data_IF_993268615904
#
_entry.id   IF_993268615904
#
_cell.length_a   1.000
_cell.length_b   1.000
_cell.length_c   1.000
_cell.angle_alpha   90.00
_cell.angle_beta   90.00
_cell.angle_gamma   90.00
#
_symmetry.space_group_name_H-M   'P 1'
#
loop_
_entity.id
_entity.type
_entity.pdbx_description
1 polymer ?
#
# COMPACT_ATOMS: atom_id res chain seq x y z
N UNK A 1 18.55 15.42 16.23
CA UNK A 1 18.57 15.45 17.84
C UNK A 1 16.58 15.30 17.89
N UNK A 2 16.07 14.77 18.06
CA UNK A 2 14.51 14.61 17.93
C UNK A 2 14.34 14.81 19.36
N UNK A 3 13.48 15.43 19.90
CA UNK A 3 12.78 15.32 21.55
C UNK A 3 11.89 14.76 22.06
N UNK A 4 11.94 14.06 23.16
CA UNK A 4 11.72 13.29 23.67
C UNK A 4 10.18 13.18 23.92
N UNK A 5 9.41 12.33 23.54
CA UNK A 5 7.53 12.10 23.54
C UNK A 5 7.78 12.45 25.04
N UNK A 6 7.35 12.78 25.81
CA UNK A 6 6.02 12.54 27.39
C UNK A 6 5.09 11.98 27.61
N UNK A 7 5.00 11.12 27.91
CA UNK A 7 4.23 9.95 28.17
C UNK A 7 2.74 10.66 28.95
N UNK A 8 1.93 10.60 28.69
CA UNK A 8 0.65 10.44 28.95
C UNK A 8 -0.60 9.04 28.70
N UNK A 9 -0.41 9.01 30.18
CA UNK A 9 -1.37 7.85 30.97
C UNK A 9 -2.74 7.45 29.70
N UNK A 10 -2.65 6.23 30.13
CA UNK A 10 -3.76 5.00 30.63
C UNK A 10 -4.66 4.68 29.35
N UNK A 11 -5.76 5.17 29.15
CA UNK A 11 -6.61 4.88 28.34
C UNK A 11 -6.58 4.86 26.44
N UNK A 12 -5.78 5.50 26.26
CA UNK A 12 -4.97 5.18 24.47
C UNK A 12 -4.46 3.52 24.31
N UNK A 13 -4.31 2.79 25.33
CA UNK A 13 -3.49 1.61 25.67
C UNK A 13 -4.21 0.60 24.40
N UNK A 14 -5.65 0.60 24.31
CA UNK A 14 -5.91 -0.27 23.44
C UNK A 14 -5.25 -0.62 21.77
N UNK A 15 -5.44 0.92 21.45
CA UNK A 15 -5.35 1.14 19.91
C UNK A 15 -3.58 0.96 19.27
N UNK A 16 -3.19 1.95 20.46
CA UNK A 16 -1.54 1.38 20.31
C UNK A 16 -0.66 0.03 20.42
N UNK A 17 -1.47 -1.07 21.12
CA UNK A 17 -0.64 -2.31 21.59
C UNK A 17 -0.94 -2.80 20.06
N UNK A 18 -1.93 -2.98 19.16
CA UNK A 18 -1.67 -3.53 18.20
C UNK A 18 -0.72 -3.43 17.20
N UNK A 19 -0.06 -2.25 17.17
CA UNK A 19 1.57 -1.97 16.23
C UNK A 19 2.49 -2.54 16.28
N UNK A 20 2.52 -2.50 17.69
CA UNK A 20 4.26 -3.11 18.79
C UNK A 20 4.19 -4.69 18.42
N UNK A 21 3.75 -4.92 17.83
CA UNK A 21 3.91 -6.78 17.36
C UNK A 21 4.13 -7.48 15.99
N UNK A 22 3.99 -6.45 15.27
CA UNK A 22 4.24 -6.69 13.85
C UNK A 22 5.39 -5.78 13.31
N UNK A 23 6.46 -5.87 12.66
CA UNK A 23 7.27 -5.39 12.10
C UNK A 23 6.92 -4.31 10.94
N UNK A 24 5.83 -3.76 11.65
CA UNK A 24 5.19 -2.60 10.63
C UNK A 24 5.38 -1.39 10.81
N UNK A 25 6.65 -0.49 10.08
CA UNK A 25 7.06 0.67 9.79
C UNK A 25 5.71 1.83 10.56
N UNK A 26 5.96 2.29 11.78
CA UNK A 26 5.28 3.22 12.28
C UNK A 26 4.20 4.19 10.89
N UNK A 27 2.97 4.03 11.22
CA UNK A 27 2.06 4.72 10.80
C UNK A 27 2.11 6.43 10.75
N UNK A 28 2.26 6.86 9.92
CA UNK A 28 2.32 8.54 9.50
C UNK A 28 0.62 9.29 8.95
N UNK A 29 0.38 10.24 9.71
CA UNK A 29 -0.87 11.14 9.42
C UNK A 29 -0.26 12.19 8.51
N UNK A 30 -0.65 12.66 7.50
CA UNK A 30 -0.50 14.26 6.63
C UNK A 30 -1.33 14.83 7.03
N UNK A 31 -1.70 15.88 7.25
CA UNK A 31 -2.42 16.99 7.45
C UNK A 31 -2.75 18.25 6.48
N UNK A 32 -3.31 18.38 5.55
CA UNK A 32 -3.18 19.77 5.06
C UNK A 32 -4.57 20.74 4.65
N UNK A 33 -4.01 21.32 5.30
CA UNK A 33 -4.99 22.70 5.94
C UNK A 33 -4.53 24.12 5.51
N UNK A 34 -4.72 24.95 5.06
CA UNK A 34 -4.43 26.34 4.89
C UNK A 34 -4.70 26.91 6.00
N UNK A 35 -5.81 27.06 7.04
CA UNK A 35 -6.34 27.39 8.66
C UNK A 35 -5.42 26.97 9.36
N UNK A 36 -4.58 27.60 9.98
CA UNK A 36 -3.36 27.80 11.06
C UNK A 36 -3.91 26.58 12.45
N UNK A 37 -5.18 27.06 12.65
CA UNK A 37 -6.19 26.90 13.80
C UNK A 37 -6.59 25.68 13.58
N UNK A 38 -7.41 25.42 12.54
CA UNK A 38 -7.82 23.98 12.41
C UNK A 38 -6.87 22.92 12.00
N UNK A 39 -5.76 23.35 11.64
CA UNK A 39 -4.69 22.57 11.28
C UNK A 39 -4.06 21.86 12.37
N UNK A 40 -3.54 22.84 12.92
CA UNK A 40 -3.15 22.97 15.04
C UNK A 40 -4.20 22.12 15.93
N UNK A 41 -5.10 22.45 15.65
CA UNK A 41 -6.23 21.39 16.13
C UNK A 41 -6.61 19.55 16.05
N UNK A 42 -6.08 19.95 14.50
CA UNK A 42 -6.40 18.24 13.97
C UNK A 42 -4.80 17.42 14.26
N UNK A 43 -3.81 18.66 14.42
CA UNK A 43 -2.50 17.56 14.74
C UNK A 43 -2.51 17.68 16.49
N UNK A 44 -3.25 17.90 16.85
CA UNK A 44 -2.77 18.26 18.55
C UNK A 44 -3.88 16.69 19.00
N UNK A 45 -5.34 16.98 18.46
CA UNK A 45 -5.63 15.49 18.03
C UNK A 45 -5.14 14.05 17.93
N UNK A 46 -4.72 14.28 17.01
CA UNK A 46 -3.99 13.02 16.34
C UNK A 46 -2.78 12.95 17.12
N UNK A 47 -2.13 13.72 17.96
CA UNK A 47 -0.75 13.38 18.18
C UNK A 47 -1.15 13.17 19.59
N UNK A 48 -2.24 13.47 20.68
CA UNK A 48 -2.94 12.94 21.97
C UNK A 48 -3.13 11.60 21.76
N UNK A 49 -3.35 10.90 20.53
CA UNK A 49 -3.45 9.31 20.25
C UNK A 49 -2.44 8.61 20.01
N UNK A 50 -1.29 9.35 20.10
CA UNK A 50 0.01 8.81 19.81
C UNK A 50 0.34 8.62 18.34
N UNK A 51 -0.10 8.93 16.90
CA UNK A 51 -0.36 9.18 16.00
C UNK A 51 1.34 10.27 15.88
N UNK A 52 2.31 9.94 14.85
CA UNK A 52 3.01 10.77 14.13
C UNK A 52 2.59 11.24 13.10
N UNK A 53 2.85 12.95 12.85
CA UNK A 53 1.75 13.72 12.27
C UNK A 53 2.70 14.41 11.44
N UNK A 54 2.51 15.06 9.90
CA UNK A 54 3.51 16.33 9.56
C UNK A 54 2.64 16.99 8.81
N UNK A 55 2.47 18.19 9.08
CA UNK A 55 1.45 19.53 8.84
C UNK A 55 1.78 20.24 7.66
N UNK A 56 1.25 20.30 6.74
CA UNK A 56 1.27 21.52 5.51
C UNK A 56 0.48 22.37 5.37
N UNK A 57 0.80 23.78 5.16
CA UNK A 57 0.02 24.55 5.21
C UNK A 57 -0.31 24.58 3.43
N UNK A 58 -0.59 23.79 2.31
CA UNK A 58 -0.60 23.92 1.27
C UNK A 58 -0.05 22.65 0.20
N UNK A 59 -0.98 22.48 -1.20
CA UNK A 59 -0.55 21.68 -1.50
C UNK A 59 0.48 21.55 -2.08
N UNK A 60 1.39 23.19 -2.86
CA UNK A 60 2.84 22.86 -3.15
C UNK A 60 3.55 22.07 -2.27
N UNK A 61 2.95 22.97 -0.76
CA UNK A 61 4.52 22.55 -0.01
C UNK A 61 4.42 20.56 0.46
N UNK A 62 3.24 20.42 0.53
CA UNK A 62 3.02 18.50 0.62
C UNK A 62 3.71 18.06 -0.77
N UNK A 63 3.51 18.65 -1.74
CA UNK A 63 4.23 18.28 -3.07
C UNK A 63 6.00 17.77 -2.40
N UNK A 64 6.48 19.19 -2.45
CA UNK A 64 7.54 19.30 -1.78
C UNK A 64 8.47 18.86 -0.89
N UNK A 65 7.25 18.81 0.58
CA UNK A 65 7.62 17.84 1.59
C UNK A 65 8.39 16.60 1.82
N UNK A 66 9.34 16.47 3.04
CA UNK A 66 9.53 15.16 3.27
C UNK A 66 8.21 14.11 3.42
N UNK A 67 8.13 13.25 2.54
CA UNK A 67 7.41 11.48 2.37
C UNK A 67 8.07 10.64 3.08
N UNK A 68 8.55 10.12 4.11
CA UNK A 68 9.34 8.71 4.37
C UNK A 68 7.92 7.98 3.89
N UNK A 69 8.66 6.06 3.23
CA UNK A 69 8.07 5.59 2.83
C UNK A 69 7.40 4.18 4.20
N UNK A 70 6.61 5.07 4.34
CA UNK A 70 5.79 4.36 5.91
C UNK A 70 4.18 4.26 5.42
N UNK A 71 3.29 3.37 5.73
CA UNK A 71 1.93 3.64 5.71
C UNK A 71 1.39 4.65 6.36
N UNK A 72 0.34 5.11 5.77
CA UNK A 72 -0.41 6.14 6.39
C UNK A 72 -1.47 6.82 5.67
N UNK A 73 -2.14 8.06 5.89
CA UNK A 73 -2.92 8.42 4.88
C UNK A 73 -2.94 10.14 4.60
N UNK A 74 -4.17 10.93 4.29
CA UNK A 74 -3.83 12.20 4.34
C UNK A 74 -5.25 12.70 4.63
N UNK A 75 -4.97 13.82 5.59
CA UNK A 75 -6.37 14.62 6.07
C UNK A 75 -6.17 15.61 5.43
N UNK A 76 -7.44 16.31 4.59
CA UNK A 76 -7.18 17.32 3.49
C UNK A 76 -8.50 18.31 3.55
N UNK A 77 -7.71 19.50 3.67
CA UNK A 77 -9.09 20.37 3.70
C UNK A 77 -9.31 20.36 1.67
N UNK A 78 -10.80 20.50 1.72
CA UNK A 78 -11.31 20.57 0.28
C UNK A 78 -11.12 22.24 -0.40
N UNK A 79 -11.19 23.39 0.77
CA UNK A 79 -10.67 24.87 -0.03
C UNK A 79 -9.53 24.90 0.42
N UNK A 80 -8.40 24.75 -0.72
CA UNK A 80 -7.15 24.85 -0.64
C UNK A 80 -7.11 25.81 -1.19
N UNK A 81 -5.82 27.24 -0.44
CA UNK A 81 -5.34 28.13 -1.94
C UNK A 81 -5.11 27.99 -3.13
N UNK A 82 -5.20 28.68 -4.39
CA UNK A 82 -5.26 28.37 -5.61
C UNK A 82 -5.45 26.87 -5.88
N UNK A 83 -5.42 26.07 -5.82
CA UNK A 83 -6.20 24.23 -6.09
C UNK A 83 -7.40 24.24 -4.86
N UNK A 84 -8.95 23.02 -5.52
CA UNK A 84 -9.49 22.68 -4.10
C UNK A 84 -8.55 21.36 -3.93
N UNK A 85 -9.41 21.09 -2.60
CA UNK A 85 -8.89 19.40 -2.63
C UNK A 85 -9.36 18.40 -3.36
N UNK A 86 -10.07 18.23 -3.78
CA UNK A 86 -10.40 17.34 -4.83
C UNK A 86 -9.53 17.63 -6.06
N UNK A 87 -9.11 18.55 -6.57
CA UNK A 87 -8.09 18.45 -7.71
C UNK A 87 -6.59 18.25 -7.10
N UNK A 88 -6.41 18.30 -5.98
CA UNK A 88 -5.40 17.97 -5.10
C UNK A 88 -5.19 16.76 -5.14
N UNK A 89 -6.23 16.03 -4.86
CA UNK A 89 -6.26 14.60 -4.82
C UNK A 89 -5.89 14.08 -6.42
N UNK A 90 -6.50 13.99 -7.38
CA UNK A 90 -5.85 13.82 -9.19
C UNK A 90 -4.51 14.62 -9.06
N UNK A 91 -3.62 15.45 -8.47
CA UNK A 91 -2.59 15.27 -8.57
C UNK A 91 -2.00 14.35 -7.88
N UNK A 92 -2.19 14.04 -6.95
CA UNK A 92 -1.73 13.03 -5.70
C UNK A 92 -1.39 11.49 -6.62
N UNK A 93 -2.61 11.66 -7.43
CA UNK A 93 -3.10 10.23 -8.40
C UNK A 93 -1.93 10.25 -9.39
N UNK A 94 -2.13 11.40 -10.27
CA UNK A 94 -1.23 11.34 -11.14
C UNK A 94 0.43 11.58 -10.98
N UNK A 95 0.86 12.02 -9.59
CA UNK A 95 2.40 12.02 -9.61
C UNK A 95 2.74 10.64 -8.54
N UNK A 96 1.65 9.41 -8.89
CA UNK A 96 1.70 8.27 -7.97
C UNK A 96 2.02 7.95 -6.71
N UNK A 97 1.27 8.75 -5.86
CA UNK A 97 1.24 9.08 -4.41
C UNK A 97 -0.14 8.30 -4.28
N UNK A 98 0.30 7.07 -3.60
CA UNK A 98 -1.54 6.36 -3.55
C UNK A 98 -1.56 6.56 -2.02
N UNK A 99 -1.79 7.51 -1.25
CA UNK A 99 -2.34 7.38 0.02
C UNK A 99 -3.95 7.85 0.24
N UNK A 100 -4.25 7.29 1.45
CA UNK A 100 -5.70 7.42 1.24
C UNK A 100 -6.06 9.06 1.82
N UNK A 101 -7.28 9.08 1.53
CA UNK A 101 -7.59 10.85 1.61
C UNK A 101 -8.59 10.89 2.32
N UNK A 102 -8.70 11.47 3.55
CA UNK A 102 -9.65 11.69 4.60
C UNK A 102 -9.86 12.87 3.99
N UNK A 103 -11.51 14.01 3.67
CA UNK A 103 -11.62 15.06 3.27
C UNK A 103 -12.26 15.64 4.32
N UNK A 104 -11.86 16.96 5.22
CA UNK A 104 -12.27 17.68 6.00
C UNK A 104 -13.14 19.13 5.42
N UNK A 105 -13.84 19.69 5.86
CA UNK A 105 -14.60 20.87 5.51
C UNK A 105 -15.54 21.93 6.37
N UNK A 106 -15.47 23.31 6.06
CA UNK A 106 -16.57 24.08 6.60
C UNK A 106 -17.53 24.02 6.23
N UNK A 107 -17.38 23.84 5.31
CA UNK A 107 -18.73 24.02 4.41
C UNK A 107 -19.20 22.55 3.20
N UNK A 108 -19.42 21.87 3.74
CA UNK A 108 -19.54 20.11 2.80
C UNK A 108 -21.08 20.63 2.15
N UNK A 109 -21.05 20.72 0.61
CA UNK A 109 -22.14 20.65 0.64
C UNK A 109 -22.28 19.12 0.15
N UNK A 110 -23.72 18.49 -0.18
CA UNK A 110 -23.55 17.29 -0.95
C UNK A 110 -22.73 16.65 -2.24
N UNK A 111 -23.48 17.54 -3.57
CA UNK A 111 -22.51 17.06 -4.79
C UNK A 111 -20.88 17.17 -4.50
N UNK A 112 -20.17 17.99 -3.89
CA UNK A 112 -19.00 18.12 -2.87
C UNK A 112 -18.46 16.56 -2.70
N UNK A 113 -19.39 16.38 -1.60
CA UNK A 113 -19.31 14.98 -0.60
C UNK A 113 -19.17 14.13 -1.45
N UNK A 114 -19.96 13.66 -2.71
CA UNK A 114 -20.18 12.32 -3.40
C UNK A 114 -19.25 12.79 -4.67
N UNK A 115 -18.60 13.71 -4.79
CA UNK A 115 -17.55 13.83 -5.88
C UNK A 115 -16.20 13.22 -5.18
N UNK A 116 -16.11 13.58 -3.89
CA UNK A 116 -14.54 13.42 -3.03
C UNK A 116 -14.97 11.29 -3.11
N UNK A 117 -16.17 10.93 -2.63
CA UNK A 117 -16.39 9.44 -2.37
C UNK A 117 -16.22 8.91 -3.75
N UNK A 118 -16.71 8.97 -5.04
CA UNK A 118 -16.30 8.99 -6.45
C UNK A 118 -15.25 8.70 -6.43
N UNK A 119 -14.28 9.98 -5.99
CA UNK A 119 -13.17 9.68 -6.65
C UNK A 119 -11.72 8.99 -5.61
N UNK A 120 -12.36 8.28 -4.94
CA UNK A 120 -11.93 7.12 -4.13
C UNK A 120 -11.56 7.94 -2.92
N UNK A 121 -11.90 8.99 -2.21
CA UNK A 121 -12.06 9.15 -0.88
C UNK A 121 -12.54 8.39 0.06
N UNK A 122 -11.72 8.21 1.41
CA UNK A 122 -12.33 7.06 2.69
C UNK A 122 -13.71 8.00 2.89
N UNK A 123 -13.36 8.84 3.46
CA UNK A 123 -14.25 9.60 4.56
C UNK A 123 -14.48 11.07 3.70
N UNK A 124 -15.53 11.84 4.33
CA UNK A 124 -15.71 12.90 4.29
C UNK A 124 -16.53 13.62 5.60
N UNK A 125 -15.70 14.85 5.90
CA UNK A 125 -16.24 15.08 7.32
C UNK A 125 -16.61 16.64 7.20
N UNK A 126 -17.82 16.96 7.90
CA UNK A 126 -17.73 18.14 7.83
C UNK A 126 -17.22 18.83 9.48
N UNK A 127 -17.15 20.54 9.45
CA UNK A 127 -16.75 21.11 10.91
C UNK A 127 -18.21 21.58 11.49
N UNK A 128 -18.89 21.56 12.56
CA UNK A 128 -17.53 21.03 13.64
C UNK A 128 -17.11 19.80 14.03
N UNK A 129 -15.46 19.23 13.56
CA UNK A 129 -15.05 18.30 13.51
C UNK A 129 -15.47 17.56 14.82
N UNK A 130 -15.64 16.15 14.71
CA UNK A 130 -15.89 15.46 16.05
C UNK A 130 -14.98 14.16 15.96
N UNK A 131 -14.49 14.33 17.59
CA UNK A 131 -12.69 13.17 17.44
C UNK A 131 -13.17 12.25 16.42
N UNK A 132 -13.83 11.43 17.07
CA UNK A 132 -14.10 9.79 17.13
C UNK A 132 -14.75 9.38 15.63
N UNK A 133 -15.42 10.21 14.36
CA UNK A 133 -15.52 9.96 13.64
C UNK A 133 -13.23 10.50 12.84
N UNK A 134 -13.37 11.68 13.17
CA UNK A 134 -11.86 11.29 12.56
C UNK A 134 -10.99 10.31 12.49
N UNK A 135 -10.89 9.78 13.55
CA UNK A 135 -10.00 8.98 14.44
C UNK A 135 -10.74 7.95 13.99
N UNK A 136 -11.47 7.30 13.67
CA UNK A 136 -12.23 5.78 12.77
C UNK A 136 -11.70 6.02 11.13
N UNK A 137 -12.19 7.41 10.60
CA UNK A 137 -11.71 7.55 9.02
C UNK A 137 -9.89 7.28 9.34
N UNK A 138 -9.23 8.19 10.17
CA UNK A 138 -7.84 8.00 9.89
C UNK A 138 -7.32 6.34 10.53
N UNK A 139 -8.27 5.29 10.91
CA UNK A 139 -7.31 4.22 11.26
C UNK A 139 -7.75 3.35 9.65
N UNK A 140 -8.90 3.61 9.63
CA UNK A 140 -9.24 3.15 8.38
C UNK A 140 -8.59 2.93 7.15
N UNK A 141 -8.14 4.42 7.27
CA UNK A 141 -6.89 5.25 6.15
C UNK A 141 -5.94 3.87 6.36
N UNK A 142 -5.58 4.24 7.68
CA UNK A 142 -4.36 3.72 7.79
C UNK A 142 -3.98 1.89 7.24
N UNK A 143 -5.13 1.26 7.90
CA UNK A 143 -5.43 -0.13 7.61
C UNK A 143 -5.38 -0.44 6.23
N UNK A 144 -6.26 0.12 5.54
CA UNK A 144 -6.21 0.44 4.12
C UNK A 144 -4.90 0.48 3.33
N UNK A 145 -4.14 1.43 3.85
CA UNK A 145 -2.62 1.82 3.30
C UNK A 145 -1.75 0.36 4.36
N UNK A 146 -1.53 -0.13 4.89
CA UNK A 146 -0.46 -1.21 5.23
C UNK A 146 -1.22 -2.49 4.45
N UNK A 147 -2.63 -2.94 4.29
CA UNK A 147 -2.75 -4.38 3.53
C UNK A 147 -2.68 -3.63 1.94
N UNK A 148 -2.83 -2.50 1.44
CA UNK A 148 -2.46 -2.26 0.12
C UNK A 148 -0.75 -2.57 -0.15
N UNK A 149 0.51 -2.00 0.88
CA UNK A 149 2.28 -2.53 1.22
C UNK A 149 1.90 -3.52 1.62
N UNK A 150 1.42 -4.45 1.81
CA UNK A 150 1.52 -5.87 1.97
C UNK A 150 1.53 -6.83 0.91
N UNK A 151 0.28 -6.47 0.37
CA UNK A 151 -0.16 -6.71 -1.05
C UNK A 151 0.73 -6.80 -1.93
N UNK A 152 1.62 -5.69 -1.99
CA UNK A 152 2.27 -4.85 -3.46
C UNK A 152 3.86 -5.50 -2.90
N UNK A 153 4.01 -5.93 -1.43
CA UNK A 153 5.12 -6.53 -1.42
C UNK A 153 5.38 -8.18 -1.42
N UNK A 154 4.40 -8.66 -1.57
CA UNK A 154 4.02 -10.08 -1.88
C UNK A 154 3.88 -10.16 -3.17
N UNK A 155 3.48 -9.12 -4.27
CA UNK A 155 3.43 -9.51 -5.20
C UNK A 155 4.86 -8.99 -6.18
N UNK A 156 5.22 -8.16 -5.44
CA UNK A 156 6.50 -7.72 -6.33
C UNK A 156 7.33 -9.21 -5.49
N UNK A 157 7.38 -9.56 -4.97
CA UNK A 157 8.27 -11.04 -4.33
C UNK A 157 8.13 -12.21 -5.42
N UNK A 158 6.52 -12.40 -5.37
CA UNK A 158 6.50 -13.00 -6.52
C UNK A 158 6.85 -12.99 -7.78
N UNK A 159 6.46 -12.00 -8.65
CA UNK A 159 7.25 -11.23 -9.60
C UNK A 159 8.73 -11.54 -9.60
N UNK A 160 9.57 -11.15 -8.45
CA UNK A 160 10.73 -11.63 -8.46
C UNK A 160 11.48 -12.95 -8.73
N UNK A 161 10.45 -13.66 -7.90
CA UNK A 161 11.00 -14.79 -7.99
C UNK A 161 10.52 -15.72 -10.12
N UNK A 162 9.54 -15.08 -10.07
CA UNK A 162 8.90 -15.30 -11.79
C UNK A 162 9.87 -15.35 -12.64
N UNK A 163 10.76 -14.13 -12.37
CA UNK A 163 11.79 -13.33 -13.27
C UNK A 163 13.37 -14.33 -13.09
N UNK A 164 13.24 -14.66 -12.10
CA UNK A 164 14.14 -16.38 -11.54
C UNK A 164 13.95 -16.98 -12.37
N UNK A 165 12.70 -17.93 -13.11
CA UNK A 165 12.71 -18.89 -13.63
C UNK A 165 13.53 -18.51 -15.07
N UNK A 166 13.39 -19.93 -15.22
CA UNK A 166 14.72 -20.15 -16.99
C UNK A 166 13.56 -19.94 -18.01
N UNK A 167 13.74 -20.18 -19.21
CA UNK A 167 12.48 -19.16 -20.17
C UNK A 167 11.80 -20.78 -20.15
N UNK A 168 12.80 -21.61 -20.28
CA UNK A 168 11.75 -23.44 -20.46
C UNK A 168 10.42 -23.34 -19.30
N UNK A 169 11.46 -23.23 -17.86
CA UNK A 169 10.71 -23.09 -16.64
C UNK A 169 9.19 -22.02 -16.78
N UNK A 170 9.15 -21.02 -17.21
CA UNK A 170 8.61 -20.05 -17.52
C UNK A 170 7.00 -20.40 -18.66
N UNK A 171 7.88 -21.35 -19.77
CA UNK A 171 6.85 -22.33 -20.27
C UNK A 171 6.12 -23.24 -20.04
N UNK A 172 6.59 -24.17 -18.55
CA UNK A 172 6.01 -24.94 -18.14
C UNK A 172 4.78 -24.52 -17.26
N UNK A 173 5.61 -23.31 -16.25
CA UNK A 173 4.70 -22.62 -15.56
C UNK A 173 3.37 -21.87 -16.39
N UNK A 174 3.55 -21.59 -17.26
CA UNK A 174 2.31 -20.68 -18.20
C UNK A 174 1.48 -21.80 -18.35
N UNK A 175 1.81 -23.35 -18.68
CA UNK A 175 0.54 -24.34 -19.04
C UNK A 175 0.31 -24.91 -17.63
N UNK A 176 1.12 -25.27 -16.70
CA UNK A 176 0.10 -25.29 -15.23
C UNK A 176 -0.86 -24.23 -15.10
N UNK A 177 -0.53 -23.15 -14.95
CA UNK A 177 -1.84 -22.73 -14.62
C UNK A 177 -3.17 -21.84 -15.23
N UNK A 178 -2.73 -22.75 -16.58
CA UNK A 178 -3.98 -22.65 -17.33
C UNK A 178 -4.84 -24.79 -17.00
N UNK A 179 -3.91 -24.83 -16.15
CA UNK A 179 -4.68 -26.31 -15.76
C UNK A 179 -4.78 -27.24 -16.49
N UNK A 180 -3.39 -27.28 -17.55
CA UNK A 180 -3.31 -28.55 -18.24
C UNK A 180 -2.68 -29.54 -17.39
N UNK A 181 -2.74 -30.95 -18.27
CA UNK A 181 -2.18 -32.12 -17.32
C UNK A 181 -0.86 -32.19 -17.63
N UNK A 182 -0.08 -33.09 -16.62
CA UNK A 182 1.51 -33.11 -16.97
C UNK A 182 1.55 -33.75 -18.02
N UNK A 183 0.96 -34.62 -18.10
CA UNK A 183 1.16 -35.58 -19.57
C UNK A 183 1.21 -34.80 -20.97
N UNK A 184 0.20 -33.94 -21.02
CA UNK A 184 0.48 -33.06 -22.38
C UNK A 184 1.04 -31.67 -22.46
N UNK A 185 2.01 -31.32 -20.60
CA UNK A 185 2.67 -30.38 -20.53
C UNK A 185 4.03 -31.35 -20.89
N UNK A 186 4.56 -32.40 -20.68
CA UNK A 186 5.52 -32.92 -21.23
C UNK A 186 5.77 -33.19 -22.39
N UNK A 187 4.30 -33.59 -23.20
CA UNK A 187 4.47 -33.80 -24.87
C UNK A 187 4.78 -32.40 -25.59
N UNK A 188 4.69 -31.42 -24.83
CA UNK A 188 4.56 -30.32 -25.53
C UNK A 188 5.83 -30.06 -25.45
N UNK A 189 7.12 -30.69 -24.59
CA UNK A 189 8.02 -29.94 -24.14
C UNK A 189 9.21 -30.93 -24.37
N UNK A 190 8.70 -32.09 -25.41
CA UNK A 190 10.07 -33.14 -26.16
C UNK A 190 10.31 -31.70 -27.20
N UNK A 191 11.69 -31.56 -27.35
CA UNK A 191 12.03 -31.03 -28.33
C UNK A 191 11.76 -31.99 -30.04
N UNK A 192 11.12 -31.40 -30.65
CA UNK A 192 11.17 -32.31 -32.32
C UNK A 192 12.48 -32.82 -32.26
N UNK A 193 12.26 -34.07 -32.70
CA UNK A 193 13.83 -34.77 -32.85
C UNK A 193 14.39 -34.12 -34.42
N UNK A 194 13.92 -32.64 -35.30
CA UNK A 194 14.69 -32.28 -35.83
C UNK A 194 15.19 -31.05 -36.05
N UNK A 195 15.66 -30.45 -34.89
CA UNK A 195 15.95 -28.98 -34.82
C UNK A 195 18.03 -29.46 -34.87
N UNK A 196 18.69 -29.30 -35.61
CA UNK A 196 19.92 -29.72 -35.89
C UNK A 196 20.98 -28.49 -34.57
N UNK A 197 20.19 -27.26 -34.41
CA UNK A 197 20.78 -26.51 -33.35
C UNK A 197 21.12 -27.20 -32.34
N UNK A 198 20.04 -28.37 -31.75
CA UNK A 198 20.39 -28.61 -30.08
C UNK A 198 20.98 -29.41 -29.93
N UNK A 199 22.15 -30.35 -31.23
CA UNK A 199 23.14 -31.12 -30.30
C UNK A 199 24.38 -30.49 -29.89
N UNK A 200 24.53 -29.11 -29.88
CA UNK A 200 25.81 -28.36 -29.19
C UNK A 200 25.48 -28.26 -27.73
N UNK A 201 24.32 -28.34 -27.36
CA UNK A 201 24.19 -27.69 -25.73
C UNK A 201 23.73 -28.87 -24.42
N UNK A 202 23.49 -30.16 -25.04
CA UNK A 202 23.17 -31.50 -24.72
C UNK A 202 24.79 -31.84 -23.65
N UNK A 203 26.01 -30.91 -23.72
CA UNK A 203 26.84 -31.56 -22.93
C UNK A 203 27.47 -30.71 -21.84
N UNK A 204 26.71 -29.83 -21.60
CA UNK A 204 26.94 -29.00 -19.72
C UNK A 204 25.90 -30.19 -18.78
N UNK A 205 26.24 -30.87 -18.30
CA UNK A 205 25.48 -31.23 -16.98
C UNK A 205 25.42 -29.93 -16.24
N UNK A 206 24.41 -29.42 -15.99
CA UNK A 206 24.03 -28.68 -14.55
C UNK A 206 24.58 -29.44 -13.26
N UNK A 207 24.41 -28.69 -12.45
CA UNK A 207 25.28 -29.73 -11.38
C UNK A 207 23.54 -30.15 -10.56
N UNK A 208 23.88 -31.21 -9.64
CA UNK A 208 22.62 -31.68 -9.28
C UNK A 208 22.10 -29.92 -7.99
N UNK A 209 20.81 -29.11 -8.16
CA UNK A 209 20.78 -28.41 -7.11
C UNK A 209 20.11 -29.08 -5.89
N UNK A 210 20.71 -28.88 -4.69
CA UNK A 210 20.64 -29.52 -3.55
C UNK A 210 18.80 -29.43 -3.31
N UNK A 211 17.90 -30.13 -2.71
CA UNK A 211 17.00 -29.96 -2.44
C UNK A 211 16.16 -28.93 -1.14
N UNK A 212 15.64 -28.63 -1.66
CA UNK A 212 14.93 -27.54 -0.71
C UNK A 212 13.64 -27.50 -0.97
N UNK A 213 12.72 -28.21 -1.85
CA UNK A 213 11.37 -27.92 -2.05
C UNK A 213 10.72 -28.89 -1.77
N UNK A 214 10.04 -29.03 -0.96
CA UNK A 214 8.89 -30.21 -0.38
C UNK A 214 8.25 -30.82 -1.25
N UNK A 215 7.82 -30.77 -2.27
CA UNK A 215 7.08 -31.46 -3.29
C UNK A 215 6.86 -33.09 -3.26
N UNK A 216 6.59 -33.84 -2.45
CA UNK A 216 6.21 -35.18 -2.25
C UNK A 216 5.30 -35.38 -0.97
N UNK A 217 4.20 -34.52 -0.84
CA UNK A 217 2.94 -34.75 -0.41
C UNK A 217 1.80 -34.00 -0.72
N UNK A 218 1.54 -34.14 -1.99
CA UNK A 218 0.22 -33.60 -2.35
C UNK A 218 0.20 -34.30 -3.99
N UNK A 219 0.28 -35.55 -4.49
CA UNK A 219 0.10 -36.27 -5.17
C UNK A 219 -0.58 -37.85 -4.94
N UNK A 220 -1.29 -37.70 -4.14
CA UNK A 220 -2.26 -38.97 -3.94
C UNK A 220 -3.45 -38.32 -3.19
N UNK A 221 -5.39 -38.76 -4.06
CA UNK A 221 -6.33 -38.70 -4.07
C UNK A 221 -6.41 -38.01 -4.88
N UNK A 222 -6.75 -38.13 -6.30
CA UNK A 222 -8.35 -38.58 -6.53
C UNK A 222 -7.71 -39.17 -8.37
#
# INVERSE_FOLDING_TARGET
MFPEARIFSSCCHTIVKGWRDLSIERPLVFVVDDDTSAREGVVDLLQSVGLPVISFGSAPEFLQGPRPDAPGCIVLDVRLPGTSGLQFQKVLIEADIHLPVIFITGHGDIPTSVMAMKSGAIEFLTTPLREQPLLDAVNAGIEGACLRRQTSKHVSELRRRFELLTPREREVFARVVIGRPNKQIAACLVPSVGDPLHRRSALRRPAPLASTFGWRHKCRVL
#
